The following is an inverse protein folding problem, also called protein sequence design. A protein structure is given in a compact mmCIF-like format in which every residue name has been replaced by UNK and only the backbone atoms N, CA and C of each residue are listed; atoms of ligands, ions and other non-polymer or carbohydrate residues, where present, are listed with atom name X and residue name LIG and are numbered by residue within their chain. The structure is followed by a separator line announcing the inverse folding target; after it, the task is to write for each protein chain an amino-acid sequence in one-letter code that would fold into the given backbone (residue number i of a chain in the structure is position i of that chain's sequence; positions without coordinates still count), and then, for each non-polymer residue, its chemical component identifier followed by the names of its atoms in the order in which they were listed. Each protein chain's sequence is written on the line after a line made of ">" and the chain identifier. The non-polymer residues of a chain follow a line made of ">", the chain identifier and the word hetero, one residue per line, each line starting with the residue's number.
data_IF_738228295700
#
_entry.id   IF_738228295700
#
_cell.length_a   1.000
_cell.length_b   1.000
_cell.length_c   1.000
_cell.angle_alpha   90.00
_cell.angle_beta   90.00
_cell.angle_gamma   90.00
#
_symmetry.space_group_name_H-M   'P 1'
#
loop_
_entity.id
_entity.type
_entity.pdbx_description
1 polymer ?
#
# COMPACT_ATOMS: atom_id res chain seq x y z
N UNK A 1 34.66 -65.51 -15.98
CA UNK A 1 33.74 -65.70 -15.23
C UNK A 1 33.84 -65.47 -13.94
N UNK A 2 33.30 -64.35 -13.47
CA UNK A 2 32.74 -63.88 -12.23
C UNK A 2 31.51 -62.89 -12.65
N UNK A 3 30.53 -62.96 -12.46
CA UNK A 3 29.24 -62.79 -12.23
C UNK A 3 28.85 -61.38 -11.32
N UNK A 4 29.08 -60.00 -11.90
CA UNK A 4 28.47 -59.12 -11.39
C UNK A 4 27.05 -58.78 -10.70
N UNK A 5 26.45 -59.08 -10.15
CA UNK A 5 25.08 -58.76 -9.69
C UNK A 5 24.94 -57.30 -9.54
N UNK A 6 23.84 -56.71 -10.50
CA UNK A 6 23.59 -55.11 -10.23
C UNK A 6 22.57 -55.47 -9.53
N UNK A 7 22.49 -54.60 -8.16
CA UNK A 7 21.28 -54.78 -7.81
C UNK A 7 21.15 -53.15 -8.22
N UNK A 8 19.71 -53.19 -8.76
CA UNK A 8 18.71 -51.86 -8.97
C UNK A 8 18.11 -51.30 -8.21
N UNK A 9 18.66 -50.50 -7.68
CA UNK A 9 18.00 -49.55 -6.18
C UNK A 9 16.98 -48.59 -6.78
N UNK A 10 16.12 -49.42 -6.56
CA UNK A 10 14.35 -48.29 -7.09
C UNK A 10 14.14 -47.18 -6.50
N UNK A 11 14.24 -45.80 -5.91
CA UNK A 11 14.14 -45.52 -5.00
C UNK A 11 12.90 -43.94 -5.98
N UNK A 12 11.57 -44.97 -5.33
CA UNK A 12 10.44 -43.84 -4.91
C UNK A 12 10.42 -43.14 -4.61
N UNK A 13 10.83 -42.33 -5.21
CA UNK A 13 10.58 -41.06 -5.02
C UNK A 13 9.21 -40.37 -4.70
N UNK A 14 8.61 -40.78 -3.70
CA UNK A 14 7.26 -40.20 -3.39
C UNK A 14 6.88 -38.83 -3.20
N UNK A 15 6.61 -38.24 -4.32
CA UNK A 15 6.24 -36.45 -4.52
C UNK A 15 4.76 -36.42 -3.75
N UNK A 16 5.30 -36.26 -2.63
CA UNK A 16 4.05 -35.66 -1.16
C UNK A 16 3.65 -34.48 -2.14
N UNK A 17 3.02 -34.10 -3.30
CA UNK A 17 1.91 -32.75 -3.40
C UNK A 17 1.23 -32.39 -2.13
N UNK A 18 1.52 -31.50 -1.43
CA UNK A 18 0.79 -31.37 -0.19
C UNK A 18 -0.67 -30.54 -1.49
N UNK A 19 -1.22 -30.97 -1.67
CA UNK A 19 -2.62 -29.87 -2.19
C UNK A 19 -3.03 -29.06 -0.85
N UNK A 20 -2.19 -27.87 -0.96
CA UNK A 20 -2.79 -27.13 -0.08
C UNK A 20 -4.12 -26.57 -0.95
N UNK A 21 -5.10 -27.40 0.05
CA UNK A 21 -6.67 -26.60 -0.19
C UNK A 21 -6.21 -25.28 -0.63
N UNK A 22 -6.31 -24.38 -1.35
CA UNK A 22 -6.89 -22.87 -1.00
C UNK A 22 -8.46 -23.16 -1.71
N UNK A 23 -9.42 -22.69 -0.29
CA UNK A 23 -10.75 -22.52 -0.45
C UNK A 23 -10.82 -21.51 -1.75
N UNK A 24 -11.70 -21.85 -2.28
CA UNK A 24 -12.25 -20.95 -3.46
C UNK A 24 -12.84 -19.83 -2.31
N UNK A 25 -12.55 -18.87 -3.37
CA UNK A 25 -13.21 -17.19 -2.91
C UNK A 25 -15.15 -17.35 -3.72
N UNK A 26 -15.37 -17.28 -2.53
CA UNK A 26 -17.26 -17.67 -3.24
C UNK A 26 -17.84 -15.78 -3.49
N UNK A 27 -18.24 -15.47 -4.41
CA UNK A 27 -18.66 -14.18 -5.02
C UNK A 27 -20.19 -14.59 -3.67
N UNK A 28 -20.56 -13.67 -3.11
CA UNK A 28 -21.75 -13.50 -2.77
C UNK A 28 -22.56 -13.25 -3.16
N UNK A 29 -24.07 -13.42 -3.30
CA UNK A 29 -25.21 -12.83 -4.08
C UNK A 29 -25.56 -11.79 -3.02
N UNK A 30 -25.34 -11.11 -2.26
CA UNK A 30 -25.62 -9.98 -1.85
C UNK A 30 -25.43 -8.87 -2.18
N UNK A 31 -26.25 -7.60 -1.64
CA UNK A 31 -26.12 -6.12 -2.32
C UNK A 31 -26.20 -4.99 -1.26
N UNK A 32 -25.60 -5.28 -0.11
CA UNK A 32 -25.04 -4.42 0.73
C UNK A 32 -24.17 -3.11 0.35
N UNK A 33 -23.33 -3.25 -0.53
CA UNK A 33 -22.73 -2.41 -0.44
C UNK A 33 -23.55 -1.68 -1.57
N UNK A 34 -24.05 -2.05 -2.56
CA UNK A 34 -24.83 -1.63 -3.73
C UNK A 34 -25.53 -0.70 -3.34
N UNK A 35 -26.52 -1.65 -2.91
CA UNK A 35 -27.89 -0.72 -2.22
C UNK A 35 -27.87 0.52 -1.26
N UNK A 36 -26.68 0.46 -0.56
CA UNK A 36 -25.76 1.75 0.34
C UNK A 36 -25.38 3.10 -0.13
N UNK A 37 -24.75 2.25 -1.90
CA UNK A 37 -23.77 3.82 -2.46
C UNK A 37 -24.87 3.82 -3.72
N UNK A 38 -25.90 3.64 -4.16
CA UNK A 38 -26.84 3.73 -5.26
C UNK A 38 -26.72 5.14 -5.22
N UNK A 39 -27.77 5.37 -3.61
CA UNK A 39 -28.53 6.66 -3.91
C UNK A 39 -27.70 7.82 -3.85
N UNK A 40 -26.21 7.88 -3.76
CA UNK A 40 -24.98 9.20 -4.14
C UNK A 40 -24.74 8.62 -5.32
N UNK A 41 -24.70 7.72 -5.85
CA UNK A 41 -24.64 7.98 -7.43
C UNK A 41 -25.82 8.35 -8.10
N UNK A 42 -26.78 8.35 -7.62
CA UNK A 42 -28.24 9.20 -8.25
C UNK A 42 -28.14 10.15 -7.88
N UNK A 43 -27.79 10.93 -6.81
CA UNK A 43 -27.89 12.06 -6.14
C UNK A 43 -26.38 13.00 -6.78
N UNK A 44 -25.70 12.69 -7.64
CA UNK A 44 -24.76 12.79 -7.85
C UNK A 44 -23.54 13.41 -7.02
N UNK A 45 -23.53 12.60 -5.72
CA UNK A 45 -22.49 12.92 -4.65
C UNK A 45 -21.34 12.17 -4.64
N UNK A 46 -21.83 11.47 -5.37
CA UNK A 46 -20.47 9.66 -6.03
C UNK A 46 -20.30 9.89 -7.73
N UNK A 47 -18.84 9.86 -8.18
CA UNK A 47 -19.28 9.70 -9.48
C UNK A 47 -18.95 8.10 -9.88
N UNK A 48 -18.31 7.61 -9.32
CA UNK A 48 -18.27 6.21 -9.35
C UNK A 48 -17.23 5.41 -8.37
N UNK A 49 -17.50 4.11 -7.36
CA UNK A 49 -16.71 3.47 -6.98
C UNK A 49 -17.02 1.94 -7.07
N UNK A 50 -15.64 1.26 -6.51
CA UNK A 50 -15.55 0.09 -6.19
C UNK A 50 -15.49 -0.21 -5.08
N UNK A 51 -16.36 -1.42 -4.58
CA UNK A 51 -16.29 -1.43 -2.89
C UNK A 51 -16.29 -3.19 -2.71
N UNK A 52 -14.92 -3.82 -1.96
CA UNK A 52 -15.67 -4.92 -1.69
C UNK A 52 -15.10 -5.85 -0.78
N UNK A 53 -15.92 -6.22 0.09
CA UNK A 53 -15.80 -7.05 1.05
C UNK A 53 -15.67 -8.15 1.47
N UNK A 54 -14.84 -8.72 1.80
CA UNK A 54 -14.64 -9.98 2.53
C UNK A 54 -14.36 -10.61 3.55
N UNK A 55 -14.84 -11.80 4.14
CA UNK A 55 -15.33 -12.35 5.01
C UNK A 55 -15.05 -14.12 4.86
N UNK A 56 -14.09 -14.61 5.20
CA UNK A 56 -13.84 -16.42 5.68
C UNK A 56 -14.29 -16.90 4.25
N UNK A 57 -13.66 -16.24 3.01
CA UNK A 57 -13.64 -17.02 1.80
C UNK A 57 -15.03 -16.49 0.63
N UNK A 58 -16.07 -15.98 1.48
CA UNK A 58 -17.05 -15.22 0.74
C UNK A 58 -16.39 -13.89 1.02
N UNK A 59 -17.34 -13.10 -1.00
CA UNK A 59 -16.77 -11.98 -0.92
C UNK A 59 -17.66 -10.91 -2.01
N UNK A 60 -18.20 -9.96 -1.58
CA UNK A 60 -19.14 -8.94 -2.26
C UNK A 60 -18.33 -8.18 -3.03
N UNK A 61 -18.55 -8.35 -4.18
CA UNK A 61 -18.25 -7.01 -5.17
C UNK A 61 -18.72 -6.23 -5.92
N UNK A 62 -18.87 -4.94 -5.42
CA UNK A 62 -19.87 -3.77 -5.75
C UNK A 62 -18.78 -2.89 -7.07
N UNK A 63 -19.79 -2.68 -7.83
CA UNK A 63 -18.61 -1.66 -8.50
C UNK A 63 -20.23 -0.11 -9.11
N UNK A 64 -20.44 0.66 -8.69
CA UNK A 64 -21.34 1.77 -9.09
C UNK A 64 -21.09 2.60 -9.57
N UNK A 65 -22.05 3.09 -10.37
CA UNK A 65 -21.53 4.65 -11.31
C UNK A 65 -20.49 4.25 -11.92
N UNK A 66 -19.72 5.91 -12.11
CA UNK A 66 -19.14 5.49 -13.73
C UNK A 66 -17.48 6.25 -13.40
N UNK A 67 -16.93 5.31 -14.36
CA UNK A 67 -15.30 5.08 -14.43
C UNK A 67 -14.75 6.87 -15.18
N UNK A 68 -15.79 7.07 -16.17
CA UNK A 68 -15.82 8.69 -16.31
C UNK A 68 -17.29 9.02 -16.34
N UNK A 69 -17.10 9.83 -16.16
CA UNK A 69 -19.14 10.47 -15.89
C UNK A 69 -19.63 11.08 -17.30
N UNK A 70 -18.20 11.45 -18.04
CA UNK A 70 -18.75 12.52 -19.51
C UNK A 70 -19.06 11.39 -20.41
N UNK A 71 -18.67 10.51 -20.08
CA UNK A 71 -18.87 9.20 -21.43
C UNK A 71 -19.45 8.30 -20.93
N UNK A 72 -20.23 8.83 -19.97
CA UNK A 72 -20.98 7.43 -18.95
C UNK A 72 -20.47 5.68 -19.20
N UNK A 73 -19.26 6.16 -18.78
CA UNK A 73 -18.57 5.10 -18.77
C UNK A 73 -18.50 3.95 -17.44
N UNK A 74 -19.63 2.70 -17.85
CA UNK A 74 -19.42 2.28 -16.21
C UNK A 74 -17.85 1.83 -15.27
N UNK A 75 -17.77 1.99 -13.91
CA UNK A 75 -16.78 1.62 -13.54
C UNK A 75 -16.65 -0.41 -13.65
N UNK A 76 -15.69 -0.71 -13.67
CA UNK A 76 -15.63 -2.09 -13.65
C UNK A 76 -14.29 -2.35 -11.97
N UNK A 77 -13.82 -3.80 -11.82
CA UNK A 77 -13.25 -4.18 -10.94
C UNK A 77 -11.84 -4.09 -11.61
N UNK A 78 -11.89 -4.08 -13.13
CA UNK A 78 -10.53 -4.13 -13.75
C UNK A 78 -9.83 -1.93 -14.28
N UNK A 79 -11.02 -1.73 -14.00
CA UNK A 79 -10.40 0.08 -14.06
C UNK A 79 -9.46 0.31 -13.46
N UNK A 80 -8.32 1.09 -14.18
CA UNK A 80 -7.14 1.35 -13.80
C UNK A 80 -7.16 2.43 -13.03
N UNK A 81 -6.56 2.74 -11.73
CA UNK A 81 -7.12 3.70 -11.04
C UNK A 81 -5.33 4.50 -10.00
N UNK A 82 -5.15 5.05 -9.84
CA UNK A 82 -4.26 5.84 -8.47
C UNK A 82 -4.35 5.73 -7.78
N UNK A 83 -3.62 4.53 -6.99
CA UNK A 83 -3.83 4.33 -5.22
C UNK A 83 -3.55 5.27 -4.39
N UNK A 84 -2.65 5.74 -5.08
CA UNK A 84 -1.96 7.09 -4.17
C UNK A 84 -1.01 5.86 -3.01
N UNK A 85 -1.22 6.74 -1.82
CA UNK A 85 -0.56 6.50 -0.37
C UNK A 85 -0.46 5.10 -0.51
N UNK A 86 -1.59 4.28 -0.85
CA UNK A 86 -1.11 3.09 -0.49
C UNK A 86 0.08 2.40 -1.23
N UNK A 87 0.72 2.68 -2.02
CA UNK A 87 1.84 2.51 -2.39
C UNK A 87 3.06 1.90 -1.51
N UNK A 88 2.86 3.14 -0.43
CA UNK A 88 3.43 3.03 0.77
C UNK A 88 3.89 1.75 1.55
N UNK A 89 2.63 0.62 1.54
CA UNK A 89 2.76 -0.25 2.12
C UNK A 89 3.37 -1.78 1.34
N UNK A 90 3.52 -1.25 -0.26
CA UNK A 90 4.61 -2.03 -0.90
C UNK A 90 6.04 -2.06 -1.20
N UNK A 91 5.98 -0.36 -0.35
CA UNK A 91 7.91 -0.12 -0.18
C UNK A 91 8.22 -0.79 1.59
N UNK A 92 7.06 -0.78 2.25
CA UNK A 92 6.66 -1.96 3.72
C UNK A 92 7.38 -3.41 3.38
N UNK A 93 6.23 -3.77 2.25
CA UNK A 93 6.45 -5.39 2.60
C UNK A 93 8.28 -5.51 1.58
N UNK A 94 8.56 -4.53 0.68
CA UNK A 94 10.40 -4.57 -0.09
C UNK A 94 11.53 -4.28 0.80
N UNK A 95 10.88 -3.46 1.85
CA UNK A 95 11.56 -3.33 3.44
C UNK A 95 12.06 -4.60 4.33
N UNK A 96 10.66 -5.03 4.72
CA UNK A 96 10.44 -5.93 5.03
C UNK A 96 10.96 -7.38 4.68
N UNK A 97 11.00 -7.72 3.65
CA UNK A 97 11.54 -8.40 2.60
C UNK A 97 13.48 -8.87 2.61
N UNK A 98 14.19 -7.40 2.79
CA UNK A 98 15.26 -7.16 2.80
C UNK A 98 15.76 -7.30 4.39
N UNK A 99 14.95 -7.27 5.25
CA UNK A 99 15.07 -7.34 6.66
C UNK A 99 14.85 -8.94 6.38
N UNK A 100 13.73 -9.58 6.44
CA UNK A 100 14.08 -11.07 6.32
C UNK A 100 15.06 -11.68 5.94
N UNK A 101 15.39 -11.21 4.72
CA UNK A 101 16.67 -12.18 4.09
C UNK A 101 18.04 -11.57 5.23
N UNK A 102 18.15 -10.74 6.17
CA UNK A 102 19.14 -10.51 6.93
C UNK A 102 20.07 -9.04 6.08
N UNK A 103 19.69 -8.44 5.26
CA UNK A 103 20.70 -8.10 4.17
C UNK A 103 19.94 -6.47 4.68
N UNK A 104 19.54 -6.14 5.61
CA UNK A 104 19.52 -4.79 6.48
C UNK A 104 19.08 -4.76 7.93
N UNK A 105 18.98 -4.02 9.10
CA UNK A 105 17.99 -3.79 9.90
C UNK A 105 17.13 -2.51 9.75
N UNK A 106 16.51 -2.27 10.17
CA UNK A 106 15.06 -1.46 10.75
C UNK A 106 15.92 -0.37 11.91
N UNK A 107 17.26 -0.76 12.27
CA UNK A 107 17.72 -0.42 13.29
C UNK A 107 19.08 0.94 13.20
N UNK A 108 19.38 0.09 11.52
CA UNK A 108 20.53 0.25 10.97
C UNK A 108 20.32 2.09 10.56
N UNK A 109 21.28 2.56 10.27
CA UNK A 109 21.46 4.23 10.28
C UNK A 109 20.74 4.54 8.82
N UNK A 110 20.60 5.26 8.19
CA UNK A 110 20.26 5.49 6.88
C UNK A 110 21.58 5.74 5.92
N UNK A 111 22.38 6.62 6.98
CA UNK A 111 23.32 6.92 6.42
C UNK A 111 24.49 5.65 6.29
N UNK A 112 24.23 4.68 6.67
CA UNK A 112 24.99 3.27 6.29
C UNK A 112 25.13 3.00 4.86
N UNK A 113 23.92 3.32 3.76
CA UNK A 113 23.42 3.12 2.49
C UNK A 113 23.56 4.35 1.57
N UNK A 114 23.25 5.00 2.50
CA UNK A 114 23.06 6.65 1.46
C UNK A 114 23.87 7.53 2.31
N UNK A 115 25.36 7.71 2.32
CA UNK A 115 26.35 8.53 2.87
C UNK A 115 26.01 9.67 3.23
N UNK A 116 24.88 10.62 2.29
CA UNK A 116 24.43 12.32 2.57
C UNK A 116 23.81 12.08 3.98
N UNK A 117 23.04 11.16 4.41
CA UNK A 117 22.73 11.39 5.53
C UNK A 117 23.70 11.26 7.13
N UNK A 118 24.76 11.10 6.25
CA UNK A 118 25.50 11.38 7.96
C UNK A 118 25.82 12.17 8.51
N UNK A 119 25.32 13.81 8.17
CA UNK A 119 24.98 14.96 8.87
C UNK A 119 24.26 15.88 8.31
N UNK A 120 23.07 15.62 9.49
CA UNK A 120 21.91 16.29 9.26
C UNK A 120 21.45 17.36 9.80
N UNK A 121 20.78 18.22 9.60
CA UNK A 121 20.69 19.44 9.93
C UNK A 121 18.38 19.86 10.20
N UNK A 122 18.66 20.15 11.79
CA UNK A 122 17.09 20.29 12.19
C UNK A 122 16.85 21.89 12.32
N UNK A 123 15.24 22.53 11.66
CA UNK A 123 15.11 23.63 12.12
C UNK A 123 14.74 23.91 13.64
N UNK A 124 15.86 24.71 14.17
CA UNK A 124 15.11 24.94 15.70
C UNK A 124 14.47 26.62 15.63
N UNK A 125 14.53 27.19 14.69
CA UNK A 125 13.79 28.12 14.58
C UNK A 125 13.57 29.28 13.20
N UNK A 126 12.74 29.87 13.08
CA UNK A 126 12.50 30.54 11.87
C UNK A 126 11.50 31.98 11.98
N UNK A 127 12.53 33.05 12.18
CA UNK A 127 11.79 33.95 12.68
C UNK A 127 12.40 35.58 11.37
N UNK A 128 11.26 36.38 10.83
CA UNK A 128 11.63 37.62 10.01
C UNK A 128 12.14 36.75 8.55
N UNK A 129 11.60 35.04 7.91
CA UNK A 129 12.63 34.37 7.34
C UNK A 129 14.03 33.96 7.43
N UNK A 130 14.65 34.11 8.37
CA UNK A 130 15.61 33.39 8.67
C UNK A 130 15.36 32.46 9.65
N UNK A 131 16.43 31.10 8.98
CA UNK A 131 16.16 30.10 9.53
C UNK A 131 17.51 29.64 10.57
N UNK A 132 17.08 28.90 11.61
CA UNK A 132 18.52 28.74 12.40
C UNK A 132 18.19 27.28 12.69
N UNK A 133 19.05 26.55 12.17
CA UNK A 133 19.52 25.39 11.95
C UNK A 133 20.50 24.78 12.75
N UNK A 134 20.39 23.62 13.90
CA UNK A 134 21.05 22.65 14.79
C UNK A 134 21.44 21.72 14.17
N UNK A 135 22.84 21.21 14.48
CA UNK A 135 22.71 19.74 13.74
C UNK A 135 21.97 18.88 14.64
N UNK A 136 21.24 17.39 13.87
CA UNK A 136 20.44 16.20 14.61
C UNK A 136 21.56 15.51 15.58
N UNK A 137 20.71 15.26 16.66
CA UNK A 137 21.41 14.89 17.78
C UNK A 137 21.09 13.07 17.53
N UNK A 138 20.18 12.98 17.01
CA UNK A 138 19.56 11.53 16.86
C UNK A 138 20.07 10.79 15.88
N UNK A 139 20.55 9.51 15.43
CA UNK A 139 20.64 8.84 14.42
C UNK A 139 19.57 8.58 13.83
N UNK A 140 19.35 9.24 12.49
CA UNK A 140 18.17 8.61 11.69
C UNK A 140 18.17 7.37 10.95
N UNK A 141 17.06 6.56 11.41
CA UNK A 141 17.14 4.62 11.26
C UNK A 141 16.25 4.71 10.05
N UNK A 142 16.54 3.24 9.48
CA UNK A 142 15.51 3.03 8.54
C UNK A 142 13.61 2.81 9.08
N UNK A 143 13.63 2.74 10.18
CA UNK A 143 12.70 2.33 10.99
C UNK A 143 11.80 3.89 10.91
N UNK A 144 12.77 4.76 11.10
CA UNK A 144 12.39 6.62 11.32
C UNK A 144 11.58 6.64 9.92
N UNK A 145 12.17 6.41 8.86
CA UNK A 145 11.66 6.84 7.58
C UNK A 145 10.77 6.13 7.32
N UNK A 146 10.18 4.67 7.76
CA UNK A 146 9.25 4.16 7.10
C UNK A 146 8.02 4.51 7.78
N UNK A 147 8.03 4.74 9.53
CA UNK A 147 7.27 5.05 10.56
C UNK A 147 6.78 6.66 10.47
N UNK A 148 7.26 7.36 9.63
CA UNK A 148 7.15 9.11 9.68
C UNK A 148 7.65 9.96 11.23
N UNK A 149 8.57 8.87 11.72
CA UNK A 149 9.68 9.64 13.10
C UNK A 149 10.90 10.25 12.43
N UNK A 150 10.87 10.34 11.23
CA UNK A 150 12.31 10.40 10.78
C UNK A 150 12.52 12.32 10.26
N UNK A 151 11.24 13.18 10.48
CA UNK A 151 11.84 14.48 10.14
C UNK A 151 11.53 15.29 9.65
N UNK A 152 11.09 14.76 8.50
CA UNK A 152 10.82 15.11 7.17
C UNK A 152 9.77 15.40 6.58
N UNK A 153 9.66 17.16 5.54
CA UNK A 153 8.42 17.51 5.29
C UNK A 153 7.49 16.50 4.89
N UNK A 154 6.18 16.60 4.30
CA UNK A 154 5.36 15.88 3.38
C UNK A 154 5.62 15.52 2.16
N UNK A 155 6.35 16.24 1.37
CA UNK A 155 7.27 16.37 -0.20
C UNK A 155 8.03 17.20 0.12
N UNK A 156 9.86 17.03 -0.83
CA UNK A 156 10.59 17.98 -1.02
C UNK A 156 10.06 19.01 -2.13
N UNK A 157 9.79 20.24 -2.03
CA UNK A 157 9.64 20.89 -2.96
C UNK A 157 10.58 21.26 -3.73
N UNK A 158 10.73 21.47 -5.18
CA UNK A 158 11.51 22.01 -5.96
C UNK A 158 12.13 23.40 -5.26
N UNK A 159 11.23 24.63 -4.63
CA UNK A 159 11.83 25.66 -4.17
C UNK A 159 12.16 25.46 -2.97
N UNK A 160 12.54 24.24 -2.26
CA UNK A 160 13.51 24.47 -1.37
C UNK A 160 15.08 23.98 -1.54
N UNK A 161 15.64 24.33 -2.56
CA UNK A 161 16.61 24.03 -2.84
C UNK A 161 16.63 24.89 -4.35
N UNK A 162 17.40 25.42 -5.11
CA UNK A 162 17.68 26.09 -6.67
C UNK A 162 18.30 24.32 -7.08
N UNK A 163 17.33 23.68 -6.71
CA UNK A 163 17.76 21.74 -7.33
C UNK A 163 16.50 21.79 -8.08
N UNK A 164 16.48 21.72 -9.50
CA UNK A 164 15.12 21.58 -10.50
C UNK A 164 15.55 20.27 -9.90
N UNK A 165 14.18 19.75 -9.73
CA UNK A 165 14.37 17.62 -10.07
C UNK A 165 13.76 16.97 -9.06
N UNK A 166 14.00 17.42 -7.68
CA UNK A 166 13.54 16.34 -6.12
C UNK A 166 11.71 16.30 -6.42
N UNK A 167 11.63 15.12 -6.11
CA UNK A 167 9.84 14.36 -6.18
C UNK A 167 9.20 14.68 -7.09
N UNK A 168 7.81 14.63 -6.86
CA UNK A 168 6.82 14.07 -7.77
C UNK A 168 6.98 14.82 -8.68
N UNK A 169 7.07 16.24 -8.65
CA UNK A 169 7.20 17.76 -9.77
C UNK A 169 7.95 17.51 -10.56
N UNK A 170 9.66 16.77 -9.96
CA UNK A 170 10.73 17.44 -10.55
C UNK A 170 11.23 15.89 -11.47
N UNK A 171 10.82 14.72 -11.43
CA UNK A 171 11.00 13.21 -12.15
C UNK A 171 12.68 12.90 -11.72
N UNK A 172 13.29 13.24 -11.14
CA UNK A 172 14.56 12.44 -10.55
C UNK A 172 14.20 12.10 -10.15
N UNK A 173 15.10 10.32 -10.40
CA UNK A 173 15.44 9.10 -9.93
C UNK A 173 14.85 8.93 -8.28
N UNK A 174 14.93 7.87 -7.77
CA UNK A 174 15.06 7.95 -5.60
C UNK A 174 15.81 8.32 -5.29
N UNK A 175 17.44 7.82 -5.86
CA UNK A 175 18.60 8.03 -5.41
C UNK A 175 18.75 9.47 -5.18
N UNK A 176 18.67 10.00 -6.30
CA UNK A 176 18.81 11.63 -6.57
C UNK A 176 17.67 12.38 -5.71
N UNK A 177 16.67 12.02 -5.65
CA UNK A 177 15.62 12.60 -4.56
C UNK A 177 15.87 12.45 -3.28
N UNK A 178 16.25 11.42 -2.86
CA UNK A 178 17.19 10.70 -1.72
C UNK A 178 18.08 11.56 -1.36
N UNK A 179 19.21 12.17 -1.89
CA UNK A 179 20.62 12.85 -2.05
C UNK A 179 19.56 14.40 -1.76
N UNK A 180 19.17 15.18 -2.11
CA UNK A 180 18.07 16.17 -2.32
C UNK A 180 17.26 16.54 -0.95
N UNK A 181 16.73 15.34 0.01
CA UNK A 181 16.38 14.88 1.00
C UNK A 181 17.34 15.60 2.12
N UNK A 182 18.73 14.93 1.98
CA UNK A 182 19.58 15.00 2.82
C UNK A 182 20.41 16.17 3.14
N UNK A 183 20.11 17.35 1.81
CA UNK A 183 20.32 18.41 1.90
C UNK A 183 19.11 19.90 2.94
N UNK A 184 18.15 18.67 2.57
CA UNK A 184 17.28 19.66 3.17
C UNK A 184 17.03 19.41 5.13
N UNK A 185 16.55 20.34 5.65
CA UNK A 185 16.30 20.98 6.95
C UNK A 185 15.35 19.86 7.76
N UNK A 186 15.53 18.73 8.74
CA UNK A 186 14.20 18.20 9.23
C UNK A 186 13.39 19.12 10.27
N UNK A 187 12.40 19.20 9.99
CA UNK A 187 11.63 19.67 10.93
C UNK A 187 11.42 19.85 12.60
N UNK A 188 11.94 18.25 12.73
CA UNK A 188 12.36 17.96 14.25
C UNK A 188 13.14 16.80 14.21
N UNK A 189 14.14 16.86 15.45
CA UNK A 189 14.78 15.52 15.54
C UNK A 189 14.45 14.62 15.66
N UNK A 190 15.40 13.67 14.33
CA UNK A 190 14.87 11.97 14.36
C UNK A 190 14.29 11.47 15.64
N UNK A 191 12.86 10.80 15.24
CA UNK A 191 12.47 9.89 16.61
C UNK A 191 11.22 10.52 17.56
N UNK A 192 11.16 11.84 17.31
CA UNK A 192 11.12 12.74 18.78
C UNK A 192 9.64 13.46 18.33
N UNK A 193 8.96 12.91 16.97
CA UNK A 193 7.44 13.24 16.86
C UNK A 193 7.19 12.63 15.40
N UNK A 194 5.98 12.82 14.97
CA UNK A 194 5.27 12.54 13.64
C UNK A 194 4.72 13.16 12.88
N UNK A 195 5.81 13.32 11.46
CA UNK A 195 5.43 14.21 10.33
C UNK A 195 5.30 13.30 9.28
N UNK A 196 3.68 13.35 8.67
CA UNK A 196 3.31 12.03 7.64
C UNK A 196 4.17 12.66 6.56
N UNK A 197 4.69 11.61 5.65
CA UNK A 197 5.41 12.12 4.51
C UNK A 197 5.94 11.07 3.54
N UNK A 198 5.55 11.53 2.46
CA UNK A 198 6.13 10.75 1.05
C UNK A 198 7.92 10.97 0.99
N UNK A 199 8.17 11.68 1.51
CA UNK A 199 9.93 11.85 1.29
C UNK A 199 10.79 10.73 1.83
N UNK A 200 10.02 10.65 3.48
CA UNK A 200 10.69 9.12 4.03
C UNK A 200 10.31 8.05 3.79
N UNK A 201 9.69 7.83 2.65
CA UNK A 201 9.22 5.96 2.26
C UNK A 201 10.06 6.27 0.80
N UNK A 202 10.29 7.37 0.20
CA UNK A 202 10.87 7.32 -1.08
C UNK A 202 12.56 7.02 -0.69
N UNK A 203 12.53 7.45 0.33
CA UNK A 203 14.27 7.37 1.25
C UNK A 203 13.97 5.60 1.18
N UNK A 204 13.59 5.42 1.86
CA UNK A 204 13.33 3.52 2.26
C UNK A 204 13.09 3.12 0.58
N UNK A 205 12.73 3.63 -0.10
CA UNK A 205 12.97 2.59 -1.75
C UNK A 205 14.35 2.96 -2.08
N UNK A 206 14.88 4.11 -2.01
CA UNK A 206 16.01 4.52 -2.76
C UNK A 206 17.27 3.37 -1.72
N UNK A 207 16.55 3.13 0.14
CA UNK A 207 17.93 2.11 0.24
C UNK A 207 17.74 0.62 -0.31
N UNK A 208 16.35 0.29 -0.85
CA UNK A 208 16.33 -1.03 -1.37
C UNK A 208 17.19 -0.73 -2.75
N UNK A 209 16.81 0.20 -3.50
CA UNK A 209 18.15 0.03 -4.71
C UNK A 209 19.37 0.39 -4.57
N UNK A 210 20.22 0.99 -3.52
CA UNK A 210 21.51 0.81 -2.67
C UNK A 210 21.78 -0.79 -2.82
N UNK A 211 21.05 -1.71 -1.81
CA UNK A 211 21.12 -2.72 -0.81
C UNK A 211 21.03 -4.03 -2.45
N UNK A 212 19.92 -3.84 -3.09
CA UNK A 212 19.72 -4.68 -4.24
C UNK A 212 20.29 -4.71 -5.46
N UNK A 213 20.98 -3.06 -5.65
CA UNK A 213 21.33 -3.18 -7.39
C UNK A 213 20.65 -2.60 -8.10
N UNK A 214 19.54 -2.30 -7.97
CA UNK A 214 18.28 -2.35 -8.80
C UNK A 214 17.09 -1.39 -8.32
N UNK A 215 16.69 -0.86 -9.57
CA UNK A 215 15.80 0.69 -9.54
C UNK A 215 14.27 -0.14 -8.51
N UNK A 216 13.76 0.84 -7.18
CA UNK A 216 12.94 -0.30 -6.85
C UNK A 216 11.89 -1.00 -7.07
N UNK A 217 10.97 0.50 -8.63
CA UNK A 217 10.37 -0.31 -9.09
C UNK A 217 10.33 -1.44 -9.97
N UNK A 218 11.71 -2.30 -10.18
CA UNK A 218 11.24 -3.10 -10.91
C UNK A 218 11.80 -4.57 -9.73
N UNK A 219 12.46 -4.18 -8.63
CA UNK A 219 12.52 -4.85 -7.77
C UNK A 219 11.38 -5.24 -7.23
N UNK A 220 10.51 -4.45 -6.81
CA UNK A 220 9.26 -4.28 -6.17
C UNK A 220 8.15 -5.57 -7.84
N UNK A 221 8.22 -5.22 -8.83
CA UNK A 221 7.61 -5.61 -9.98
C UNK A 221 7.76 -7.07 -9.60
N UNK A 222 9.59 -7.37 -10.24
CA UNK A 222 9.45 -8.60 -9.83
C UNK A 222 9.65 -9.88 -8.60
N UNK A 223 10.12 -8.93 -7.07
CA UNK A 223 9.76 -9.80 -6.34
C UNK A 223 7.98 -9.72 -5.52
N UNK A 224 7.13 -8.80 -6.11
CA UNK A 224 5.78 -8.71 -5.06
C UNK A 224 4.81 -9.01 -6.45
N UNK A 225 5.13 -7.99 -7.38
CA UNK A 225 3.29 -7.89 -8.36
C UNK A 225 3.66 -9.30 -9.24
N UNK A 226 4.54 -9.52 -10.24
CA UNK A 226 4.69 -11.22 -11.10
C UNK A 226 4.39 -12.02 -10.06
N UNK A 227 4.74 -12.22 -9.20
CA UNK A 227 4.51 -13.87 -7.96
C UNK A 227 3.13 -13.52 -7.41
N UNK A 228 2.67 -12.57 -7.00
CA UNK A 228 1.58 -12.56 -6.70
C UNK A 228 0.60 -12.88 -8.05
N UNK A 229 0.83 -12.27 -9.36
CA UNK A 229 -0.25 -12.09 -10.67
C UNK A 229 -0.63 -10.79 -10.50
N UNK A 230 -0.19 -9.98 -10.37
CA UNK A 230 -1.00 -8.52 -10.27
C UNK A 230 -0.14 -7.72 -11.50
N UNK A 231 -0.61 -8.56 -12.72
CA UNK A 231 -0.48 -8.02 -13.85
C UNK A 231 -1.06 -6.46 -14.52
N UNK A 232 -1.42 -5.76 -13.95
CA UNK A 232 -2.41 -4.41 -14.18
C UNK A 232 -1.48 -3.80 -13.51
N UNK A 233 -0.66 -3.97 -12.51
CA UNK A 233 -0.18 -2.79 -11.27
C UNK A 233 1.23 -2.32 -12.04
N UNK A 234 1.18 -0.93 -12.39
CA UNK A 234 2.38 -0.57 -12.76
C UNK A 234 2.23 0.93 -12.06
N UNK A 235 3.59 1.71 -12.03
CA UNK A 235 4.46 3.18 -12.01
C UNK A 235 4.64 3.44 -13.47
N UNK A 236 4.26 2.51 -14.46
CA UNK A 236 4.49 3.54 -15.73
C UNK A 236 2.99 2.35 -16.78
N UNK A 237 1.50 2.83 -16.66
CA UNK A 237 0.32 2.34 -17.23
C UNK A 237 0.88 2.61 -18.59
N UNK A 238 0.64 1.02 -19.89
CA UNK A 238 0.77 1.16 -20.72
C UNK A 238 -1.02 2.11 -21.26
N UNK A 239 -0.80 2.23 -22.51
CA UNK A 239 -1.79 3.15 -23.43
C UNK A 239 -2.61 2.32 -23.53
N UNK A 240 -3.07 0.94 -23.58
CA UNK A 240 -3.96 0.20 -23.59
C UNK A 240 -4.73 0.32 -21.91
N UNK A 241 -3.44 -0.09 -20.51
CA UNK A 241 -4.22 0.49 -19.12
C UNK A 241 -4.97 1.75 -19.38
N UNK A 242 -4.45 2.93 -19.55
CA UNK A 242 -4.74 3.86 -19.86
C UNK A 242 -6.26 4.44 -20.09
N UNK A 243 -6.52 3.29 -21.27
CA UNK A 243 -8.08 3.53 -21.84
C UNK A 243 -9.07 3.50 -20.82
N UNK A 244 -8.73 2.22 -19.57
CA UNK A 244 -9.59 1.88 -18.98
C UNK A 244 -9.86 2.83 -17.43
N UNK A 245 -8.55 3.98 -17.91
CA UNK A 245 -8.67 4.58 -16.45
C UNK A 245 -9.38 5.19 -15.95
N UNK A 246 -9.92 5.27 -14.68
CA UNK A 246 -10.76 6.08 -13.74
C UNK A 246 -10.75 6.79 -13.79
N UNK A 247 -11.49 8.48 -14.20
CA UNK A 247 -11.37 9.96 -14.53
C UNK A 247 -10.87 10.19 -12.74
N UNK A 248 -10.33 11.56 -12.71
CA UNK A 248 -10.45 12.13 -11.18
C UNK A 248 -11.01 13.25 -11.15
N UNK A 249 -11.71 13.36 -9.88
CA UNK A 249 -12.59 14.45 -9.52
C UNK A 249 -11.82 14.94 -8.29
N UNK A 250 -12.70 16.36 -7.89
CA UNK A 250 -12.28 17.31 -6.51
C UNK A 250 -13.90 17.42 -6.31
N UNK A 251 -14.18 17.04 -4.77
CA UNK A 251 -15.19 17.87 -4.45
C UNK A 251 -15.26 19.06 -4.85
N UNK A 252 -16.24 19.95 -5.04
CA UNK A 252 -16.64 21.12 -5.47
C UNK A 252 -16.74 21.55 -3.70
N UNK A 253 -16.02 22.92 -3.41
CA UNK A 253 -16.41 23.57 -2.52
C UNK A 253 -17.73 24.35 -1.94
N UNK A 254 -18.09 24.39 -0.95
CA UNK A 254 -19.07 24.62 -0.82
C UNK A 254 -20.71 24.21 -1.94
N UNK A 255 -20.43 22.88 -2.59
CA UNK A 255 -21.87 22.36 -3.31
C UNK A 255 -21.52 20.45 -3.22
N UNK A 256 -21.81 19.95 -1.90
CA UNK A 256 -20.84 19.02 -1.64
C UNK A 256 -21.70 17.85 -2.42
N UNK A 257 -23.04 17.91 -3.44
CA UNK A 257 -23.54 17.11 -4.40
C UNK A 257 -22.51 17.35 -5.47
N UNK A 258 -21.77 18.16 -6.28
CA UNK A 258 -21.26 18.66 -7.32
C UNK A 258 -19.59 18.15 -7.24
N UNK A 259 -19.22 17.84 -8.65
CA UNK A 259 -17.56 17.13 -8.59
C UNK A 259 -16.96 17.58 -9.82
N UNK A 260 -15.83 17.90 -9.72
CA UNK A 260 -15.32 18.64 -11.28
C UNK A 260 -13.69 17.67 -10.86
N UNK A 261 -13.86 17.12 -12.72
CA UNK A 261 -12.64 16.78 -13.13
C UNK A 261 -11.38 16.90 -12.86
N UNK A 262 -10.42 16.42 -12.50
CA UNK A 262 -9.03 17.29 -12.41
C UNK A 262 -8.11 16.98 -13.76
N UNK A 263 -7.80 17.46 -14.41
CA UNK A 263 -6.98 18.00 -15.35
C UNK A 263 -5.31 17.56 -15.05
N UNK A 264 -5.04 18.05 -14.15
CA UNK A 264 -3.31 18.03 -13.76
C UNK A 264 -2.78 16.95 -13.19
N UNK A 265 -3.70 15.60 -13.20
CA UNK A 265 -2.76 14.54 -12.00
C UNK A 265 -2.74 13.36 -13.24
N UNK A 266 -3.34 13.60 -14.27
CA UNK A 266 -3.76 12.40 -14.82
C UNK A 266 -2.63 12.21 -16.12
N UNK A 267 -2.19 13.42 -16.23
CA UNK A 267 -0.78 13.34 -17.39
C UNK A 267 0.17 13.05 -17.03
N UNK A 268 0.74 12.36 -16.28
CA UNK A 268 2.03 12.49 -15.68
C UNK A 268 2.71 11.05 -15.36
N UNK A 269 2.16 9.79 -16.39
CA UNK A 269 2.73 8.65 -15.91
C UNK A 269 4.17 9.13 -15.82
N UNK A 270 4.60 7.73 -15.17
CA UNK A 270 6.24 7.68 -15.21
C UNK A 270 6.52 7.23 -16.96
N UNK A 271 7.33 8.19 -17.20
CA UNK A 271 7.90 8.06 -18.54
C UNK A 271 9.65 8.10 -18.40
N UNK A 272 10.05 7.90 -20.06
CA UNK A 272 11.67 8.16 -19.87
C UNK A 272 12.08 9.31 -19.85
N UNK A 273 11.03 10.20 -19.41
CA UNK A 273 11.69 12.18 -19.01
C UNK A 273 11.53 12.01 -17.84
N UNK A 274 10.59 10.86 -17.00
CA UNK A 274 9.89 11.18 -15.76
C UNK A 274 9.81 9.74 -15.39
N UNK A 275 11.02 9.75 -14.15
CA UNK A 275 11.91 8.45 -14.02
C UNK A 275 11.69 8.28 -12.42
N UNK A 276 10.82 8.86 -11.87
CA UNK A 276 10.52 8.84 -10.36
C UNK A 276 9.16 8.17 -9.56
N UNK A 277 9.68 6.63 -9.56
CA UNK A 277 9.13 5.99 -9.22
C UNK A 277 8.56 6.18 -7.53
N UNK A 278 7.75 7.14 -7.28
CA UNK A 278 7.51 7.31 -6.29
C UNK A 278 6.70 6.11 -4.96
N UNK A 279 7.53 5.97 -4.07
CA UNK A 279 7.31 4.46 -3.48
C UNK A 279 6.02 5.51 -1.91
N UNK A 280 6.16 6.77 -2.39
CA UNK A 280 5.02 7.41 -1.30
C UNK A 280 3.72 7.37 -1.94
N UNK A 281 3.85 7.34 -3.37
CA UNK A 281 2.15 7.52 -4.07
C UNK A 281 2.19 6.79 -5.26
N UNK A 282 3.06 6.72 -5.74
CA UNK A 282 3.11 6.51 -7.66
C UNK A 282 2.43 5.21 -8.36
N UNK A 283 1.88 4.11 -7.28
CA UNK A 283 1.44 2.76 -7.95
C UNK A 283 0.19 3.15 -8.54
N UNK A 284 -0.10 2.77 -10.07
CA UNK A 284 -1.40 2.42 -10.76
C UNK A 284 -1.82 1.18 -10.53
N UNK A 285 -2.87 1.00 -10.09
CA UNK A 285 -3.51 -0.63 -9.96
C UNK A 285 -4.68 -0.92 -10.14
N UNK A 286 -5.27 -1.90 -10.46
CA UNK A 286 -6.95 -2.25 -10.50
C UNK A 286 -7.25 -2.76 -9.33
N UNK A 287 -8.73 -2.70 -8.74
CA UNK A 287 -9.12 -3.40 -7.41
C UNK A 287 -8.62 -5.04 -7.56
N UNK A 288 -8.88 -5.60 -8.57
CA UNK A 288 -8.63 -7.45 -8.97
C UNK A 288 -6.93 -7.32 -8.44
N UNK A 289 -5.87 -6.59 -8.61
CA UNK A 289 -5.11 -6.76 -8.45
C UNK A 289 -4.78 -6.40 -6.96
N UNK A 290 -4.98 -5.03 -6.67
CA UNK A 290 -4.96 -5.13 -5.05
C UNK A 290 -6.00 -5.72 -3.86
N UNK A 291 -6.92 -6.37 -4.42
CA UNK A 291 -7.22 -7.47 -3.32
C UNK A 291 -6.12 -8.89 -3.12
N UNK A 292 -5.18 -8.89 -4.28
CA UNK A 292 -4.22 -10.09 -4.38
C UNK A 292 -3.28 -9.17 -2.93
N UNK A 293 -2.41 -8.36 -3.05
CA UNK A 293 -1.87 -7.87 -2.48
C UNK A 293 -2.30 -7.58 -0.96
N UNK A 294 -3.11 -7.53 -0.75
CA UNK A 294 -3.75 -7.45 0.55
C UNK A 294 -4.51 -8.24 1.30
N UNK A 295 -4.60 -9.29 0.68
CA UNK A 295 -5.29 -10.90 0.85
C UNK A 295 -4.19 -11.63 1.29
N UNK A 296 -2.76 -11.20 0.31
CA UNK A 296 -1.56 -11.76 0.82
C UNK A 296 -1.03 -10.96 2.31
N UNK A 297 -1.32 -10.39 2.50
CA UNK A 297 -0.95 -9.71 3.79
C UNK A 297 -1.98 -10.59 5.12
N UNK A 298 -3.63 -10.08 4.62
CA UNK A 298 -4.55 -10.98 5.72
C UNK A 298 -3.73 -12.16 6.14
N UNK A 299 -3.09 -13.25 4.54
CA UNK A 299 -3.40 -14.31 4.64
C UNK A 299 -1.33 -14.30 5.38
N UNK A 300 -1.20 -13.26 6.19
CA UNK A 300 0.62 -13.38 6.55
C UNK A 300 1.50 -13.80 5.65
N UNK A 301 1.44 -13.55 4.75
CA UNK A 301 2.46 -13.28 3.53
C UNK A 301 2.16 -14.31 2.37
N UNK A 302 1.29 -15.21 2.63
CA UNK A 302 0.78 -16.24 1.68
C UNK A 302 -0.36 -15.60 0.59
N UNK A 303 -0.14 -15.26 -0.78
CA UNK A 303 -1.11 -15.56 -2.04
C UNK A 303 -2.05 -16.04 -2.03
N UNK A 304 -2.89 -15.89 -2.54
CA UNK A 304 -4.13 -16.71 -3.46
C UNK A 304 -3.61 -18.10 -3.74
N UNK A 305 -3.14 -17.71 -4.89
CA UNK A 305 -2.43 -18.27 -5.42
C UNK A 305 -0.84 -19.53 -5.02
N UNK A 306 -0.80 -19.28 -3.67
CA UNK A 306 0.00 -20.41 -2.89
C UNK A 306 1.63 -19.75 -2.87
N UNK A 307 1.51 -18.69 -3.61
CA UNK A 307 3.18 -18.36 -3.28
C UNK A 307 3.25 -17.42 -1.98
N UNK A 308 4.41 -17.32 -1.32
CA UNK A 308 4.82 -17.17 -0.11
C UNK A 308 5.39 -15.67 -0.31
N UNK A 309 5.04 -14.70 -0.09
CA UNK A 309 5.89 -13.41 -0.29
C UNK A 309 6.90 -13.01 0.83
N UNK A 310 6.53 -13.33 1.88
CA UNK A 310 6.69 -13.22 3.09
C UNK A 310 6.87 -14.67 4.42
N UNK A 311 7.24 -14.71 5.07
CA UNK A 311 7.32 -15.25 6.83
C UNK A 311 5.92 -14.42 7.60
N UNK A 312 5.29 -16.03 8.01
CA UNK A 312 4.17 -15.14 8.84
C UNK A 312 4.69 -14.58 9.94
N UNK A 313 5.80 -14.40 10.70
CA UNK A 313 6.44 -13.52 11.34
C UNK A 313 6.83 -12.53 11.53
N UNK A 314 7.12 -12.37 9.93
CA UNK A 314 7.42 -10.66 9.43
C UNK A 314 6.59 -10.02 9.29
N UNK A 315 5.11 -10.43 8.71
CA UNK A 315 4.06 -9.80 8.76
C UNK A 315 3.40 -9.65 9.76
N UNK A 316 3.67 -10.16 11.09
CA UNK A 316 3.34 -9.88 12.17
C UNK A 316 3.91 -9.16 12.76
N UNK A 317 4.71 -9.13 12.92
CA UNK A 317 5.91 -8.38 13.72
C UNK A 317 6.31 -6.91 13.01
N UNK A 318 6.19 -6.56 11.47
CA UNK A 318 6.51 -5.75 11.03
C UNK A 318 6.42 -4.95 9.91
N UNK A 319 4.94 -5.60 9.80
CA UNK A 319 3.89 -4.88 8.56
C UNK A 319 2.19 -4.42 10.26
N UNK A 320 1.50 -5.67 10.30
CA UNK A 320 0.60 -5.92 11.31
C UNK A 320 0.46 -5.21 12.68
N UNK A 321 1.72 -4.38 13.04
CA UNK A 321 1.70 -3.97 14.26
C UNK A 321 2.76 -2.72 14.25
N UNK A 322 2.88 -1.88 15.08
CA UNK A 322 3.41 -0.24 14.86
C UNK A 322 4.18 -0.28 15.29
N UNK A 323 5.46 0.25 14.79
CA UNK A 323 6.79 0.50 14.87
C UNK A 323 7.17 1.32 15.42
N UNK A 324 6.01 2.28 15.72
CA UNK A 324 6.57 4.11 16.88
C UNK A 324 6.55 3.62 18.16
N UNK A 325 7.43 4.83 18.31
CA UNK A 325 7.13 4.45 19.95
C UNK A 325 5.61 4.79 20.44
N UNK A 326 4.94 4.01 21.78
CA UNK A 326 4.21 3.93 22.20
C UNK A 326 3.50 5.27 22.68
N UNK A 327 2.52 5.88 22.10
CA UNK A 327 1.48 6.92 22.57
C UNK A 327 1.88 7.54 21.05
N UNK A 328 2.38 7.34 20.10
CA UNK A 328 2.76 8.58 18.68
C UNK A 328 1.78 8.14 17.62
N UNK A 329 0.91 7.24 18.12
CA UNK A 329 -0.53 6.58 17.00
C UNK A 329 0.08 5.53 16.40
N UNK A 330 -0.74 4.33 15.45
CA UNK A 330 -0.45 3.37 14.96
C UNK A 330 -0.05 3.59 13.87
N UNK A 331 1.28 2.87 13.36
CA UNK A 331 2.46 3.01 12.08
C UNK A 331 3.22 2.01 12.35
N UNK A 332 3.27 0.91 11.12
CA UNK A 332 4.42 0.39 10.76
C UNK A 332 5.43 0.73 9.63
N UNK A 333 5.98 -0.44 9.03
CA UNK A 333 6.21 -0.11 7.52
C UNK A 333 5.94 0.54 6.49
N UNK A 334 5.00 1.48 5.91
CA UNK A 334 4.63 2.31 5.26
C UNK A 334 3.13 1.99 5.36
N UNK A 335 2.12 1.51 6.72
CA UNK A 335 1.07 0.74 6.79
C UNK A 335 0.55 1.16 7.54
N UNK A 336 -0.41 1.92 8.20
CA UNK A 336 -1.67 2.22 9.28
C UNK A 336 -1.60 0.60 10.12
N UNK A 337 -1.29 0.57 11.28
CA UNK A 337 -1.37 -0.73 11.99
C UNK A 337 -1.66 -0.57 13.61
N UNK A 338 -2.40 -1.24 14.43
CA UNK A 338 -1.83 -0.93 15.85
C UNK A 338 -1.05 -0.85 16.32
N UNK A 339 -1.16 -0.10 17.49
CA UNK A 339 -0.10 -0.47 18.55
C UNK A 339 0.41 -1.74 19.25
N UNK A 340 -1.06 -2.11 19.76
CA UNK A 340 -1.05 -3.62 19.96
C UNK A 340 -2.03 -4.39 19.57
N UNK A 341 -1.61 -5.60 19.17
CA UNK A 341 -2.25 -6.73 18.17
C UNK A 341 -2.93 -7.23 19.29
N UNK A 342 -4.29 -7.30 18.51
CA UNK A 342 -5.34 -7.75 19.13
C UNK A 342 -6.24 -8.44 18.18
N UNK A 343 -7.48 -8.94 17.99
CA UNK A 343 -8.38 -9.61 17.24
C UNK A 343 -9.63 -8.64 16.78
N UNK A 344 -9.40 -7.20 17.18
CA UNK A 344 -10.05 -6.21 16.17
C UNK A 344 -9.24 -5.38 15.81
N UNK A 345 -7.50 -5.75 15.83
CA UNK A 345 -6.89 -4.97 15.22
C UNK A 345 -7.14 -4.76 13.57
N UNK A 346 -6.75 -4.04 13.10
CA UNK A 346 -6.95 -3.44 11.39
C UNK A 346 -5.97 -2.77 11.22
N UNK A 347 -4.92 -3.40 9.43
CA UNK A 347 -3.86 -2.80 9.15
C UNK A 347 -3.85 -2.69 7.77
N UNK A 348 -3.32 -1.50 7.29
CA UNK A 348 -3.71 -1.58 5.78
C UNK A 348 -3.01 -0.09 5.20
N UNK A 349 -3.59 0.51 4.27
CA UNK A 349 -3.71 2.22 4.40
C UNK A 349 -4.73 2.77 3.35
N UNK A 350 -4.82 4.14 3.53
CA UNK A 350 -5.64 4.91 2.89
C UNK A 350 -4.93 5.38 1.61
N UNK A 351 -5.61 5.99 0.55
CA UNK A 351 -5.09 6.89 -0.39
C UNK A 351 -6.09 8.70 -0.69
N UNK A 352 -4.99 9.12 -1.28
CA UNK A 352 -5.55 10.45 -1.95
C UNK A 352 -6.67 10.36 -2.73
N UNK A 353 -7.54 10.83 -2.84
CA UNK A 353 -8.91 10.13 -3.97
C UNK A 353 -9.80 9.52 -3.40
N UNK A 354 -9.27 9.33 -1.76
CA UNK A 354 -11.09 8.54 -1.32
C UNK A 354 -10.38 6.94 -1.63
N UNK A 355 -9.00 6.47 -2.30
CA UNK A 355 -8.80 4.77 -2.06
C UNK A 355 -8.60 4.31 -0.57
N UNK A 356 -9.25 3.31 -0.24
CA UNK A 356 -8.84 2.70 1.18
C UNK A 356 -8.26 1.01 0.82
N UNK A 357 -7.74 0.34 1.03
CA UNK A 357 -7.47 -1.30 1.79
C UNK A 357 -7.17 -1.45 3.42
N UNK A 358 -7.64 -1.76 4.19
CA UNK A 358 -7.48 -2.72 5.32
C UNK A 358 -7.82 -3.95 5.47
N UNK A 359 -7.50 -4.53 6.06
CA UNK A 359 -7.64 -5.98 6.74
C UNK A 359 -7.18 -6.38 8.14
N UNK A 360 -7.94 -7.26 8.80
CA UNK A 360 -7.81 -8.12 9.78
C UNK A 360 -7.57 -9.27 9.77
N UNK A 361 -6.53 -9.85 10.08
CA UNK A 361 -5.67 -10.89 10.04
C UNK A 361 -6.54 -12.28 10.35
N UNK A 362 -6.64 -12.02 11.87
CA UNK A 362 -7.56 -12.74 12.86
C UNK A 362 -8.54 -13.11 12.66
N UNK A 363 -9.49 -12.12 12.10
CA UNK A 363 -10.96 -12.44 11.77
C UNK A 363 -11.02 -12.55 10.22
N UNK A 364 -10.00 -13.04 9.32
CA UNK A 364 -10.31 -13.15 8.02
C UNK A 364 -10.98 -12.15 7.17
N UNK A 365 -10.81 -11.18 7.51
CA UNK A 365 -11.73 -9.49 6.96
C UNK A 365 -10.63 -9.65 6.09
N UNK A 366 -11.54 -8.55 5.05
CA UNK A 366 -10.78 -7.16 4.53
C UNK A 366 -12.01 -6.06 3.68
N UNK A 367 -11.73 -5.13 3.70
CA UNK A 367 -12.52 -4.55 3.31
C UNK A 367 -11.38 -3.23 2.30
N UNK A 368 -12.00 -3.18 0.83
CA UNK A 368 -11.75 -2.07 -0.15
C UNK A 368 -12.27 -1.36 -0.43
N UNK A 369 -12.04 -0.14 -0.66
CA UNK A 369 -12.70 1.07 -1.43
C UNK A 369 -11.65 1.52 -2.26
N UNK A 370 -12.22 1.78 -3.75
CA UNK A 370 -11.66 2.58 -4.35
C UNK A 370 -12.51 3.42 -5.09
N UNK A 371 -12.18 4.56 -4.85
CA UNK A 371 -12.98 5.76 -5.29
C UNK A 371 -11.99 6.78 -5.93
N UNK A 372 -11.56 7.40 -7.78
CA UNK A 372 -11.35 9.03 -7.72
C UNK A 372 -12.01 9.64 -7.65
N UNK A 373 -12.13 10.28 -5.62
CA UNK A 373 -12.88 11.94 -5.63
C UNK A 373 -12.18 12.26 -4.63
N UNK A 374 -11.10 13.43 -4.83
CA UNK A 374 -10.69 14.04 -3.28
C UNK A 374 -11.54 15.15 -3.02
N UNK A 375 -11.46 15.27 -1.53
CA UNK A 375 -12.24 16.52 -0.91
C UNK A 375 -12.87 15.94 -0.04
N UNK A 376 -13.51 16.64 1.07
CA UNK A 376 -14.95 16.68 1.64
C UNK A 376 -16.02 17.54 1.35
N UNK A 377 -17.43 17.06 1.94
CA UNK A 377 -17.49 15.95 2.52
C UNK A 377 -17.83 14.86 1.96
N UNK A 378 -17.77 13.53 2.78
CA UNK A 378 -18.06 11.71 1.80
C UNK A 378 -18.99 11.09 2.69
N UNK A 379 -20.45 11.86 2.32
CA UNK A 379 -21.87 11.33 3.31
C UNK A 379 -21.77 9.98 2.95
N UNK A 380 -21.78 8.88 1.93
CA UNK A 380 -21.51 7.46 1.90
C UNK A 380 -20.70 7.00 3.06
N UNK A 381 -19.61 7.80 3.29
CA UNK A 381 -18.68 6.85 4.41
C UNK A 381 -19.62 5.93 5.30
N UNK A 382 -20.65 6.52 6.45
CA UNK A 382 -21.15 6.06 7.28
C UNK A 382 -22.25 4.91 6.57
N UNK A 383 -22.95 5.00 5.30
CA UNK A 383 -23.59 4.03 4.45
C UNK A 383 -22.64 2.83 4.26
N UNK A 384 -21.35 3.02 3.98
CA UNK A 384 -20.48 2.19 3.35
C UNK A 384 -20.32 1.33 4.61
N UNK A 385 -20.02 1.84 5.38
CA UNK A 385 -19.52 1.47 7.39
C UNK A 385 -20.46 0.20 7.71
N UNK A 386 -21.66 0.64 7.46
CA UNK A 386 -23.22 0.20 7.92
C UNK A 386 -23.25 -0.97 7.19
N UNK A 387 -23.03 -0.98 5.90
CA UNK A 387 -22.82 -2.31 4.90
C UNK A 387 -21.87 -2.89 5.13
N UNK A 388 -20.74 -2.94 5.23
CA UNK A 388 -19.43 -4.07 5.82
C UNK A 388 -20.08 -4.60 6.79
N UNK A 389 -20.80 -3.94 8.15
CA UNK A 389 -21.19 -4.36 9.22
C UNK A 389 -22.65 -5.48 8.56
N UNK A 390 -23.19 -5.17 8.02
CA UNK A 390 -24.19 -5.96 7.50
C UNK A 390 -23.52 -7.20 6.99
N UNK A 391 -22.78 -7.04 5.68
CA UNK A 391 -22.00 -8.16 5.35
C UNK A 391 -21.22 -9.64 6.41
N UNK A 392 -20.48 -8.74 7.25
CA UNK A 392 -19.77 -9.34 8.20
C UNK A 392 -20.64 -9.87 8.59
N UNK A 393 -21.94 -9.58 9.09
CA UNK A 393 -22.95 -10.50 10.02
C UNK A 393 -23.63 -11.46 9.46
N UNK A 394 -23.56 -11.03 8.00
CA UNK A 394 -24.56 -12.32 6.93
C UNK A 394 -23.71 -13.54 6.69
N UNK A 395 -22.13 -12.85 6.78
CA UNK A 395 -21.55 -14.34 6.38
C UNK A 395 -21.17 -15.18 7.53
N UNK A 396 -21.35 -14.72 9.25
CA UNK A 396 -21.43 -14.79 10.22
C UNK A 396 -22.53 -16.12 10.75
N UNK A 397 -23.41 -15.86 10.33
CA UNK A 397 -25.19 -16.19 10.18
C UNK A 397 -25.56 -16.98 9.09
N UNK A 398 -24.94 -16.99 8.03
CA UNK A 398 -24.76 -18.18 7.36
C UNK A 398 -23.83 -18.74 6.77
N UNK A 399 -22.49 -19.05 7.75
CA UNK A 399 -21.54 -20.09 7.83
C UNK A 399 -21.72 -20.86 8.43
N UNK A 400 -22.20 -22.20 8.14
CA UNK A 400 -22.29 -23.60 8.47
C UNK A 400 -21.30 -23.60 9.61
N UNK A 401 -21.38 -22.94 10.84
CA UNK A 401 -20.34 -23.06 11.89
C UNK A 401 -19.67 -24.51 12.43
N UNK A 402 -20.88 -25.67 12.15
CA UNK A 402 -20.77 -26.73 11.73
C UNK A 402 -19.53 -27.73 11.53
N UNK A 403 -18.96 -27.06 10.62
CA UNK A 403 -17.49 -27.72 10.11
C UNK A 403 -16.71 -27.39 10.82
N UNK A 404 -16.23 -26.64 11.13
CA UNK A 404 -15.12 -26.18 11.71
C UNK A 404 -14.58 -26.68 13.73
N UNK A 405 -15.51 -27.06 14.33
CA UNK A 405 -15.32 -27.30 15.64
C UNK A 405 -15.12 -29.11 15.48
N UNK A 406 -13.80 -29.04 14.14
CA UNK A 406 -13.55 -30.81 14.87
C UNK A 406 -12.32 -30.89 16.10
N UNK A 407 -12.95 -30.56 17.36
CA UNK A 407 -12.48 -31.30 18.42
C UNK A 407 -13.45 -32.00 18.95
N UNK A 408 -12.81 -33.35 18.83
CA UNK A 408 -13.70 -34.41 19.31
C UNK A 408 -12.66 -34.35 20.91
N UNK A 409 -13.94 -34.57 21.75
CA UNK A 409 -13.68 -34.52 23.18
C UNK A 409 -12.36 -35.65 23.47
#
# INVERSE_FOLDING_TARGET
>A
MKFLNRMMLIATMTLLTSLSLHAEVKNSNTTFAKDALTPFVQSGQLPGAICVFYKDGIQENTCVGYADVAAKRPITMNDVYMQCSQTKGFCGVTIAMLVEEGRISLDDPVSKYLPEFKTLWVKASEKDGVRTLVKAKNTLTIRMVMNHTGGFPFEISAKQGNIKGGGWSGGAPLRQTAAIAASSPLLFEPGTRVQYSNTGIDIGAAIVEVVTGQRWEIFLKERVLLPLGMTASSFRPTDEQLKTQVEMYDCVKDAPAKYRRQNNMQQRPYNDDHVFASAGAGLWTTANDQLKFYKMLMNLGMGENGVRILKEETVKNLLAKSSRPKGMGGYSLGLTAPEEDNENAWFGHGGAWGTFCMVNWHKKQLTLWAVQLCGQPRPWDAAREKAQKQFFQYVIDNSDVKAYTGRTK
#
